data_IF_094133933604
#
_entry.id   IF_094133933604
#
_cell.length_a   1.000
_cell.length_b   1.000
_cell.length_c   1.000
_cell.angle_alpha   90.00
_cell.angle_beta   90.00
_cell.angle_gamma   90.00
#
_symmetry.space_group_name_H-M   'P 1'
#
loop_
_entity.id
_entity.type
_entity.pdbx_description
1 polymer ?
#
# COMPACT_ATOMS: atom_id res chain seq x y z
N UNK A 1 -53.17 24.65 -0.38
CA UNK A 1 -52.72 25.88 -1.20
C UNK A 1 -51.90 24.26 -2.10
N UNK A 2 -52.47 23.78 -2.54
CA UNK A 2 -51.74 23.48 -4.35
C UNK A 2 -50.31 22.56 -4.13
N UNK A 3 -50.71 21.35 -5.01
CA UNK A 3 -51.30 20.71 -5.93
C UNK A 3 -50.16 20.51 -7.29
N UNK A 4 -50.24 19.24 -7.94
CA UNK A 4 -49.75 19.16 -9.24
C UNK A 4 -48.57 18.51 -8.97
N UNK A 5 -48.26 17.19 -8.87
CA UNK A 5 -48.42 15.85 -10.16
C UNK A 5 -48.06 16.46 -11.51
N UNK A 6 -47.09 15.86 -12.02
CA UNK A 6 -47.40 14.95 -13.34
C UNK A 6 -46.44 13.59 -13.57
N UNK A 7 -47.47 12.78 -13.77
CA UNK A 7 -47.43 11.32 -14.13
C UNK A 7 -47.64 11.33 -15.65
N UNK A 8 -46.20 11.56 -16.69
CA UNK A 8 -46.23 11.15 -17.67
C UNK A 8 -45.49 9.58 -17.62
N UNK A 9 -46.13 8.66 -18.36
CA UNK A 9 -45.87 7.70 -19.04
C UNK A 9 -46.79 8.19 -20.61
N UNK A 10 -46.63 7.93 -21.68
CA UNK A 10 -46.56 6.90 -22.32
C UNK A 10 -45.54 6.06 -23.10
N UNK A 11 -46.09 4.78 -23.19
CA UNK A 11 -46.35 3.61 -24.61
C UNK A 11 -44.91 3.56 -25.44
N UNK A 12 -44.91 1.76 -25.19
CA UNK A 12 -44.61 1.25 -26.71
C UNK A 12 -43.61 1.47 -27.63
N UNK A 13 -42.72 1.05 -28.40
CA UNK A 13 -42.56 0.18 -29.45
C UNK A 13 -41.97 -1.12 -29.49
N UNK A 14 -43.16 -2.08 -29.80
CA UNK A 14 -43.05 -3.21 -30.11
C UNK A 14 -41.71 -3.02 -31.77
N UNK A 15 -40.50 -3.52 -31.68
CA UNK A 15 -40.12 -3.62 -33.17
C UNK A 15 -38.64 -5.13 -33.18
N UNK A 16 -39.70 -6.22 -34.21
CA UNK A 16 -39.08 -6.64 -34.77
C UNK A 16 -37.78 -8.36 -33.82
N UNK A 17 -38.67 -8.81 -34.26
CA UNK A 17 -38.07 -10.29 -33.91
C UNK A 17 -37.15 -10.47 -35.18
N UNK A 18 -35.85 -10.43 -35.07
CA UNK A 18 -35.13 -10.91 -36.06
C UNK A 18 -35.13 -12.42 -36.66
N UNK A 19 -35.09 -12.93 -37.83
CA UNK A 19 -34.50 -14.16 -38.06
C UNK A 19 -33.41 -15.20 -37.61
N UNK A 20 -33.62 -15.90 -37.21
CA UNK A 20 -32.65 -16.56 -36.75
C UNK A 20 -31.81 -17.01 -38.49
N UNK A 21 -31.05 -16.84 -38.42
CA UNK A 21 -29.91 -16.55 -39.23
C UNK A 21 -28.97 -17.83 -39.23
N UNK A 22 -29.22 -18.93 -39.96
CA UNK A 22 -28.31 -20.22 -39.64
C UNK A 22 -27.14 -19.67 -40.07
N UNK A 23 -26.41 -19.39 -39.99
CA UNK A 23 -25.04 -18.51 -40.04
C UNK A 23 -23.64 -20.03 -39.86
N UNK A 24 -24.07 -21.00 -40.72
CA UNK A 24 -22.39 -21.97 -40.59
C UNK A 24 -21.34 -21.17 -40.95
N UNK A 25 -20.16 -20.49 -40.32
CA UNK A 25 -19.39 -19.57 -40.44
C UNK A 25 -18.33 -20.08 -39.76
N UNK A 26 -17.53 -20.75 -40.80
CA UNK A 26 -16.01 -20.57 -40.54
C UNK A 26 -15.50 -20.13 -39.31
N UNK A 27 -15.09 -21.25 -38.40
CA UNK A 27 -14.14 -21.28 -36.90
C UNK A 27 -12.65 -20.32 -37.46
N UNK A 28 -12.53 -19.28 -38.07
CA UNK A 28 -11.32 -18.77 -37.99
C UNK A 28 -11.64 -17.68 -36.45
N UNK A 29 -10.11 -17.87 -36.10
CA UNK A 29 -9.66 -17.21 -34.74
C UNK A 29 -9.48 -16.15 -34.79
N UNK A 30 -11.19 -15.20 -34.35
CA UNK A 30 -11.25 -14.07 -34.35
C UNK A 30 -9.83 -13.13 -33.78
N UNK A 31 -8.76 -12.24 -34.91
CA UNK A 31 -7.55 -11.73 -34.20
C UNK A 31 -7.83 -10.31 -33.00
N UNK A 32 -9.15 -9.98 -32.60
CA UNK A 32 -9.40 -9.83 -31.68
C UNK A 32 -9.24 -9.96 -30.27
N UNK A 33 -9.08 -11.31 -29.94
CA UNK A 33 -8.88 -11.82 -28.28
C UNK A 33 -7.48 -11.82 -27.85
N UNK A 34 -6.70 -11.01 -28.83
CA UNK A 34 -5.44 -11.51 -28.37
C UNK A 34 -4.78 -9.96 -27.55
N UNK A 35 -5.43 -9.14 -27.88
CA UNK A 35 -5.23 -7.84 -27.52
C UNK A 35 -5.72 -7.87 -25.70
N UNK A 36 -6.51 -8.48 -25.60
CA UNK A 36 -6.88 -8.36 -24.01
C UNK A 36 -6.62 -9.34 -23.18
N UNK A 37 -5.56 -10.43 -23.53
CA UNK A 37 -5.22 -11.55 -22.91
C UNK A 37 -3.41 -10.96 -22.24
N UNK A 38 -2.98 -9.60 -23.01
CA UNK A 38 -1.92 -9.14 -22.97
C UNK A 38 -1.90 -7.95 -21.85
N UNK A 39 -3.01 -7.31 -21.59
CA UNK A 39 -3.49 -6.06 -20.80
C UNK A 39 -3.37 -7.20 -19.68
N UNK A 40 -4.04 -8.10 -19.06
CA UNK A 40 -4.19 -8.93 -17.84
C UNK A 40 -2.78 -9.47 -16.99
N UNK A 41 -1.79 -10.16 -17.89
CA UNK A 41 0.10 -10.12 -17.35
C UNK A 41 0.33 -9.05 -16.69
N UNK A 42 0.62 -7.88 -17.07
CA UNK A 42 1.05 -7.13 -16.15
C UNK A 42 0.55 -6.36 -14.62
N UNK A 43 -0.55 -6.97 -14.99
CA UNK A 43 -1.00 -6.47 -13.51
C UNK A 43 -1.00 -7.24 -11.87
N UNK A 44 -0.76 -8.60 -12.44
CA UNK A 44 -0.21 -9.73 -11.51
C UNK A 44 0.98 -9.48 -11.40
N UNK A 45 1.92 -9.12 -12.12
CA UNK A 45 3.16 -9.49 -11.50
C UNK A 45 3.48 -7.64 -10.87
N UNK A 46 3.25 -6.58 -10.86
CA UNK A 46 3.21 -5.54 -9.98
C UNK A 46 2.47 -5.40 -8.51
N UNK A 47 1.82 -6.61 -8.52
CA UNK A 47 0.63 -7.02 -7.29
C UNK A 47 1.38 -7.51 -6.20
N UNK A 48 2.40 -8.60 -6.41
CA UNK A 48 3.12 -9.45 -5.90
C UNK A 48 4.33 -8.59 -5.03
N UNK A 49 4.73 -7.68 -5.69
CA UNK A 49 6.30 -6.92 -4.97
C UNK A 49 5.76 -6.36 -4.24
N UNK A 50 4.63 -5.65 -4.11
CA UNK A 50 3.99 -4.62 -3.01
C UNK A 50 3.44 -5.60 -1.76
N UNK A 51 2.97 -6.77 -1.74
CA UNK A 51 2.56 -7.87 -0.88
C UNK A 51 3.82 -8.13 -0.22
N UNK A 52 4.60 -8.86 -0.87
CA UNK A 52 5.86 -9.59 -0.35
C UNK A 52 6.51 -8.29 0.17
N UNK A 53 7.00 -7.15 0.14
CA UNK A 53 7.65 -6.08 0.65
C UNK A 53 6.97 -6.17 2.64
N UNK A 54 5.71 -5.59 1.75
CA UNK A 54 4.94 -6.03 3.43
C UNK A 54 4.93 -7.06 4.50
N UNK A 55 4.76 -7.85 3.72
CA UNK A 55 5.57 -9.46 4.72
C UNK A 55 6.61 -9.25 5.34
N UNK A 56 7.47 -9.18 4.62
CA UNK A 56 8.85 -8.89 5.27
C UNK A 56 9.26 -7.86 6.29
N UNK A 57 8.21 -6.30 6.27
CA UNK A 57 8.21 -5.43 7.21
C UNK A 57 7.51 -5.84 8.25
N UNK A 58 6.54 -6.59 8.07
CA UNK A 58 5.54 -6.97 9.12
C UNK A 58 6.16 -8.33 10.34
N UNK A 59 7.08 -9.55 9.45
CA UNK A 59 7.57 -10.14 9.91
C UNK A 59 8.89 -9.92 10.86
N UNK A 60 9.51 -8.59 10.06
CA UNK A 60 10.58 -7.88 10.93
C UNK A 60 10.15 -7.05 11.98
N UNK A 61 9.12 -6.90 11.99
CA UNK A 61 8.44 -5.99 13.39
C UNK A 61 8.23 -6.93 14.35
N UNK A 62 7.09 -8.19 13.64
CA UNK A 62 6.98 -9.35 14.75
C UNK A 62 8.02 -9.74 15.52
N UNK A 63 9.63 -9.81 14.66
CA UNK A 63 10.96 -10.56 15.24
C UNK A 63 11.26 -9.39 16.17
N UNK A 64 11.27 -8.22 16.24
CA UNK A 64 11.68 -7.23 16.81
C UNK A 64 10.81 -6.95 18.38
N UNK A 65 10.11 -7.65 17.87
CA UNK A 65 8.98 -7.61 19.13
C UNK A 65 9.10 -8.68 19.97
N UNK A 66 9.37 -9.49 19.49
CA UNK A 66 9.52 -10.86 20.05
C UNK A 66 10.70 -11.02 20.81
N UNK A 67 11.95 -10.54 20.25
CA UNK A 67 12.99 -10.37 21.52
C UNK A 67 13.20 -9.40 22.53
N UNK A 68 13.31 -9.56 23.19
CA UNK A 68 13.84 -8.59 24.58
C UNK A 68 14.69 -7.59 24.28
N UNK A 69 14.66 -6.29 24.33
CA UNK A 69 15.98 -5.35 24.23
C UNK A 69 16.41 -4.90 25.83
N UNK A 70 17.31 -4.58 25.78
CA UNK A 70 18.08 -4.61 27.53
C UNK A 70 17.15 -3.29 27.95
N UNK A 71 16.78 -3.69 29.49
CA UNK A 71 15.99 -2.60 29.97
C UNK A 71 16.76 -1.74 29.92
N UNK A 72 15.87 -0.51 30.14
CA UNK A 72 16.83 0.98 30.54
C UNK A 72 17.12 1.14 31.96
N UNK A 73 16.54 0.24 32.67
CA UNK A 73 16.59 0.34 34.39
C UNK A 73 18.52 -0.40 34.40
N UNK A 74 19.34 0.85 35.14
CA UNK A 74 20.92 0.49 35.07
C UNK A 74 20.34 -1.19 36.09
N UNK A 75 21.78 -1.62 35.73
CA UNK A 75 22.18 -2.89 36.61
C UNK A 75 21.04 -4.14 36.65
N UNK A 76 19.97 -4.32 35.67
CA UNK A 76 19.15 -5.13 35.83
C UNK A 76 20.21 -6.34 34.88
N UNK A 77 20.09 -7.38 34.73
CA UNK A 77 20.45 -8.50 33.90
C UNK A 77 19.40 -8.58 33.08
N UNK A 78 19.76 -8.81 31.79
CA UNK A 78 19.48 -9.16 30.22
C UNK A 78 20.10 -10.29 29.32
N UNK A 79 19.35 -11.25 28.83
CA UNK A 79 20.03 -11.91 27.93
C UNK A 79 20.77 -11.18 26.82
N UNK A 80 21.56 -11.63 26.42
CA UNK A 80 22.71 -10.93 25.62
C UNK A 80 22.30 -11.62 24.01
N UNK A 81 21.66 -13.06 23.84
CA UNK A 81 21.27 -12.97 22.74
C UNK A 81 19.75 -12.56 22.01
N UNK A 82 19.12 -12.99 22.94
CA UNK A 82 18.03 -12.19 22.83
C UNK A 82 18.06 -10.42 22.75
N UNK A 83 18.68 -9.71 23.26
CA UNK A 83 19.55 -8.50 23.08
C UNK A 83 19.96 -8.12 21.30
N UNK A 84 21.12 -9.07 20.82
CA UNK A 84 21.27 -8.97 19.62
C UNK A 84 20.56 -9.39 18.38
N UNK A 85 19.58 -9.96 19.02
CA UNK A 85 18.33 -10.53 18.05
C UNK A 85 17.29 -9.40 18.14
N UNK A 86 17.05 -8.99 19.05
CA UNK A 86 16.50 -7.34 18.71
C UNK A 86 17.14 -6.48 17.96
N UNK A 87 18.19 -6.64 17.94
CA UNK A 87 19.08 -5.34 17.69
C UNK A 87 18.87 -5.39 16.02
N UNK A 88 19.23 -6.66 15.71
CA UNK A 88 19.37 -6.85 14.14
C UNK A 88 18.29 -7.23 13.67
N UNK A 89 17.00 -7.20 13.94
CA UNK A 89 15.96 -7.26 13.69
C UNK A 89 15.15 -5.88 13.50
N UNK A 90 15.41 -5.01 14.73
CA UNK A 90 15.22 -3.48 14.73
C UNK A 90 16.17 -2.56 13.56
N UNK A 91 17.63 -3.37 13.01
CA UNK A 91 18.44 -2.40 12.35
C UNK A 91 18.09 -2.78 10.44
N UNK A 92 17.71 -4.60 10.45
CA UNK A 92 17.25 -4.60 9.62
C UNK A 92 15.93 -3.78 9.16
N UNK A 93 14.93 -3.95 9.72
CA UNK A 93 13.48 -3.54 10.42
C UNK A 93 13.63 -1.88 9.49
N UNK A 94 14.69 -1.26 10.31
CA UNK A 94 15.06 0.13 9.97
C UNK A 94 14.99 0.36 8.61
N UNK A 95 16.22 -0.07 7.97
CA UNK A 95 16.84 -0.39 6.86
C UNK A 95 15.80 -0.65 6.23
N UNK A 96 15.09 -1.78 5.66
CA UNK A 96 13.72 -1.85 4.93
C UNK A 96 12.96 -0.68 4.87
N UNK A 97 12.12 -0.09 5.94
CA UNK A 97 11.22 1.00 6.48
C UNK A 97 12.34 2.41 6.10
N UNK A 98 13.52 2.95 5.87
CA UNK A 98 13.51 3.91 4.79
C UNK A 98 14.36 3.71 3.79
N UNK A 99 14.36 2.13 2.74
CA UNK A 99 14.25 2.09 1.37
C UNK A 99 12.85 2.37 1.16
N UNK A 100 11.90 1.66 2.06
CA UNK A 100 10.58 1.52 1.45
C UNK A 100 10.24 3.21 1.23
N UNK A 101 10.29 4.18 2.18
CA UNK A 101 9.66 5.93 2.48
C UNK A 101 10.74 6.24 1.20
N UNK A 102 12.22 6.24 0.96
CA UNK A 102 12.27 6.63 -0.43
C UNK A 102 12.20 5.94 -1.77
N UNK A 103 11.81 4.29 -1.97
CA UNK A 103 10.80 4.02 -2.96
C UNK A 103 9.84 4.89 -3.60
N UNK A 104 8.69 5.02 -2.20
CA UNK A 104 8.08 5.59 -2.63
C UNK A 104 7.66 7.31 -2.92
N UNK A 105 8.77 7.97 -1.91
CA UNK A 105 9.08 9.74 -2.47
C UNK A 105 9.55 9.40 -4.27
N UNK A 106 10.45 8.66 -4.43
CA UNK A 106 10.63 8.81 -5.65
C UNK A 106 9.46 8.31 -6.63
N UNK A 107 8.57 7.29 -6.75
CA UNK A 107 7.63 7.20 -7.68
C UNK A 107 6.36 7.99 -6.97
N UNK A 108 5.98 8.79 -6.04
CA UNK A 108 5.49 10.15 -6.02
C UNK A 108 6.05 11.09 -6.58
N UNK A 109 7.63 11.69 -6.66
CA UNK A 109 8.07 12.24 -7.38
C UNK A 109 7.86 12.51 -8.84
N UNK A 110 8.05 11.07 -9.59
CA UNK A 110 7.45 10.82 -11.03
C UNK A 110 6.35 10.93 -11.39
N UNK A 111 5.51 11.02 -10.01
CA UNK A 111 3.93 10.82 -10.46
C UNK A 111 3.48 12.56 -10.41
N UNK A 112 4.08 13.41 -10.06
CA UNK A 112 3.85 15.09 -9.53
C UNK A 112 3.21 15.34 -8.55
N UNK A 113 3.09 14.30 -7.41
CA UNK A 113 2.41 14.51 -6.11
C UNK A 113 3.33 15.40 -4.96
N UNK A 114 3.11 16.69 -5.17
CA UNK A 114 3.71 17.75 -3.78
C UNK A 114 3.15 17.00 -2.88
N UNK A 115 1.84 17.13 -2.17
CA UNK A 115 1.84 17.05 -1.03
C UNK A 115 2.26 15.17 -0.05
N UNK A 116 2.61 14.30 -0.81
CA UNK A 116 2.87 13.63 -0.09
C UNK A 116 4.40 13.81 0.71
N UNK A 117 5.25 14.91 0.22
CA UNK A 117 6.88 14.82 0.40
C UNK A 117 6.69 15.30 2.18
N UNK A 118 5.87 15.97 2.70
CA UNK A 118 6.26 15.73 4.37
C UNK A 118 6.12 15.06 4.93
N UNK A 119 5.35 14.05 5.09
CA UNK A 119 5.54 12.70 5.65
C UNK A 119 6.73 12.03 5.32
N UNK A 120 6.88 11.81 4.34
CA UNK A 120 8.01 11.00 3.64
C UNK A 120 9.29 11.55 4.57
N UNK A 121 9.34 13.10 4.34
CA UNK A 121 10.80 13.27 4.95
C UNK A 121 10.52 13.58 6.82
N UNK A 122 9.40 13.61 7.41
CA UNK A 122 9.30 13.36 8.30
C UNK A 122 9.74 11.44 9.12
N UNK A 123 8.93 10.86 8.28
CA UNK A 123 9.29 9.32 8.35
C UNK A 123 11.04 9.03 7.96
N UNK A 124 11.70 9.54 7.44
CA UNK A 124 13.27 9.63 7.20
C UNK A 124 13.56 10.25 8.05
N UNK A 125 13.61 11.63 8.29
CA UNK A 125 14.57 12.43 9.25
C UNK A 125 14.43 11.31 11.02
N UNK A 126 13.08 11.03 10.99
CA UNK A 126 12.68 9.82 12.17
C UNK A 126 13.77 8.76 11.95
N UNK A 127 13.81 8.44 10.87
CA UNK A 127 14.41 6.85 10.83
C UNK A 127 16.02 7.39 10.90
N UNK A 128 16.57 8.35 10.95
CA UNK A 128 17.85 8.57 11.55
C UNK A 128 18.04 9.36 12.64
N UNK A 129 17.15 10.53 12.91
CA UNK A 129 17.19 11.12 14.53
C UNK A 129 16.87 10.34 15.51
N UNK A 130 15.98 9.70 15.60
CA UNK A 130 15.40 8.33 16.67
C UNK A 130 16.67 7.80 16.77
N UNK A 131 17.28 7.04 16.09
CA UNK A 131 18.30 6.20 16.53
C UNK A 131 19.59 6.90 17.04
N UNK A 132 19.88 7.64 16.74
CA UNK A 132 21.05 8.86 17.28
C UNK A 132 20.69 9.03 18.33
N UNK A 133 19.37 9.47 18.78
CA UNK A 133 18.97 10.01 19.67
C UNK A 133 18.81 8.71 20.98
N UNK A 134 18.78 7.96 20.72
CA UNK A 134 18.57 6.53 21.56
C UNK A 134 19.88 6.37 22.11
N UNK A 135 21.10 6.59 21.41
CA UNK A 135 22.60 6.10 21.40
C UNK A 135 22.98 7.67 22.65
N UNK A 136 22.20 9.11 21.96
CA UNK A 136 23.10 10.13 23.21
C UNK A 136 22.18 10.19 24.38
N UNK A 137 20.87 9.93 24.39
CA UNK A 137 19.77 9.72 25.97
C UNK A 137 19.51 8.02 25.74
N UNK A 138 20.39 7.67 26.49
CA UNK A 138 19.89 6.23 26.87
C UNK A 138 18.47 6.17 28.08
N UNK A 139 18.43 7.26 28.78
CA UNK A 139 17.18 7.51 29.75
C UNK A 139 16.17 7.84 29.22
N UNK A 140 16.16 8.51 27.63
CA UNK A 140 14.84 8.30 26.85
C UNK A 140 15.07 7.23 25.53
N UNK A 141 15.60 6.16 26.01
CA UNK A 141 15.20 5.23 24.39
C UNK A 141 14.24 4.77 24.56
N UNK A 142 13.66 3.94 25.85
CA UNK A 142 12.35 3.92 25.24
C UNK A 142 11.04 4.34 25.24
N UNK A 143 11.15 5.73 24.95
CA UNK A 143 10.37 6.95 24.38
C UNK A 143 10.58 6.44 23.27
N UNK A 144 12.07 7.42 22.81
CA UNK A 144 12.38 7.11 21.12
C UNK A 144 12.09 6.29 20.29
N UNK A 145 11.94 4.83 20.82
CA UNK A 145 11.86 4.06 20.55
C UNK A 145 9.96 3.82 20.00
N UNK A 146 9.46 4.06 20.94
CA UNK A 146 7.77 3.95 20.64
C UNK A 146 7.35 5.40 20.06
N UNK A 147 8.24 6.43 19.81
CA UNK A 147 8.28 7.44 19.17
C UNK A 147 8.50 7.38 17.35
N UNK A 148 9.05 6.42 17.51
CA UNK A 148 9.86 6.01 15.75
C UNK A 148 8.78 5.09 15.75
N UNK A 149 8.25 3.68 16.36
CA UNK A 149 7.19 2.53 15.93
C UNK A 149 6.06 3.84 15.28
N UNK A 150 5.63 5.21 16.51
CA UNK A 150 4.53 5.37 15.97
C UNK A 150 4.49 6.45 14.55
N UNK A 151 5.66 6.81 14.30
CA UNK A 151 6.32 7.88 13.07
C UNK A 151 5.80 6.61 12.08
N UNK A 152 6.64 5.17 11.93
CA UNK A 152 6.51 4.35 11.11
C UNK A 152 4.53 3.67 11.00
N UNK A 153 3.87 3.86 11.92
CA UNK A 153 2.40 2.89 11.81
C UNK A 153 2.60 4.27 10.85
N UNK A 154 2.02 5.76 11.63
CA UNK A 154 1.40 6.59 10.64
C UNK A 154 1.39 6.83 9.30
N UNK A 155 2.52 6.42 8.82
CA UNK A 155 3.69 7.05 7.83
C UNK A 155 3.04 5.55 6.80
N UNK A 156 2.54 4.30 7.29
CA UNK A 156 2.30 2.87 6.79
C UNK A 156 1.19 3.27 6.40
N UNK A 157 -0.43 3.66 7.59
CA UNK A 157 -1.23 3.75 7.62
C UNK A 157 -1.84 4.63 6.65
N UNK A 158 -1.24 5.86 6.39
CA UNK A 158 -1.65 6.85 5.11
C UNK A 158 -1.20 6.11 3.98
N UNK A 159 -0.02 5.20 3.88
CA UNK A 159 0.00 5.17 2.11
C UNK A 159 -0.68 3.63 1.93
N UNK A 160 -1.17 3.17 3.16
CA UNK A 160 -2.17 1.94 3.05
C UNK A 160 -3.72 2.86 2.57
N UNK A 161 -3.77 3.71 3.33
CA UNK A 161 -5.13 4.47 2.86
C UNK A 161 -5.10 5.09 1.55
N UNK A 162 -3.68 5.61 0.80
CA UNK A 162 -3.62 6.09 -0.48
C UNK A 162 -4.18 5.32 -1.45
N UNK A 163 -3.98 3.71 -1.24
CA UNK A 163 -3.67 2.83 -1.64
C UNK A 163 -5.16 2.05 -2.25
N UNK A 164 -5.82 2.11 -0.63
CA UNK A 164 -7.61 2.09 -1.22
C UNK A 164 -8.82 2.98 -1.70
N UNK A 165 -7.95 4.37 -2.17
CA UNK A 165 -8.83 4.94 -3.14
C UNK A 165 -8.58 5.50 -4.44
N UNK A 166 -7.83 4.04 -5.00
CA UNK A 166 -7.76 4.16 -6.43
C UNK A 166 -8.85 2.87 -7.28
N UNK A 167 -9.32 2.24 -6.65
CA UNK A 167 -10.27 1.07 -7.35
C UNK A 167 -10.98 1.44 -8.53
N UNK A 168 -11.57 2.75 -9.12
CA UNK A 168 -13.13 3.34 -9.67
C UNK A 168 -12.40 3.32 -11.37
N UNK A 169 -10.99 3.98 -11.52
CA UNK A 169 -11.53 4.99 -13.08
C UNK A 169 -11.12 4.03 -14.62
N UNK A 170 -11.07 2.89 -13.87
CA UNK A 170 -10.39 1.82 -15.10
C UNK A 170 -11.90 0.90 -15.52
N UNK A 171 -12.92 1.02 -14.99
CA UNK A 171 -14.23 0.12 -15.50
C UNK A 171 -14.95 0.98 -16.43
N UNK A 172 -15.02 2.33 -16.88
CA UNK A 172 -16.15 3.20 -17.20
C UNK A 172 -15.77 3.99 -18.37
N UNK A 173 -14.85 3.60 -19.53
CA UNK A 173 -14.14 3.99 -20.75
C UNK A 173 -14.93 3.08 -21.73
N UNK A 174 -16.55 3.37 -21.55
CA UNK A 174 -17.08 2.58 -22.67
C UNK A 174 -16.57 3.60 -23.96
N UNK A 175 -16.24 2.43 -25.19
CA UNK A 175 -15.83 3.18 -26.43
C UNK A 175 -17.19 3.39 -27.24
N UNK A 176 -17.42 4.70 -27.64
CA UNK A 176 -18.38 5.51 -28.65
C UNK A 176 -17.89 5.18 -29.96
#
# INVERSE_FOLDING_TARGET
MSAGADLRAPDRQDRGADPQEAGTGDATPRTGDRVTRRAGGVRRGAQTVDGAWLARLGFLMAAAAAFSHRPWQPGRDFDRTEDLLHSVAATTMGIAFAAGVVATAVLAARRGRRRARVLDAVALAASVVLPLGMSALPEADGVLQRLMFAVAYVWYGREALVLRRTPDEVGTRRPG
#
